data_IF_033329264879
#
_entry.id   IF_033329264879
#
_cell.length_a   1.000
_cell.length_b   1.000
_cell.length_c   1.000
_cell.angle_alpha   90.00
_cell.angle_beta   90.00
_cell.angle_gamma   90.00
#
_symmetry.space_group_name_H-M   'P 1'
#
loop_
_entity.id
_entity.type
_entity.pdbx_description
1 polymer ?
#
# COMPACT_ATOMS: atom_id res chain seq x y z
N UNK A 1 -16.66 18.57 -7.82
CA UNK A 1 -15.59 17.33 -8.04
C UNK A 1 -16.18 16.23 -8.84
N UNK A 2 -15.73 16.22 -9.85
CA UNK A 2 -16.77 14.86 -10.32
C UNK A 2 -16.05 13.60 -9.87
N UNK A 3 -16.58 12.95 -9.42
CA UNK A 3 -15.96 11.50 -8.51
C UNK A 3 -16.65 10.68 -10.11
N UNK A 4 -15.85 10.53 -10.81
CA UNK A 4 -16.07 9.75 -11.65
C UNK A 4 -15.67 8.60 -11.23
N UNK A 5 -15.97 7.42 -10.72
CA UNK A 5 -15.49 6.02 -9.87
C UNK A 5 -14.94 5.34 -11.02
N UNK A 6 -13.70 5.20 -10.76
CA UNK A 6 -12.65 4.73 -11.44
C UNK A 6 -13.29 3.38 -11.80
N UNK A 7 -13.70 3.17 -13.28
CA UNK A 7 -14.34 2.06 -13.59
C UNK A 7 -13.28 0.75 -13.94
N UNK A 8 -12.84 0.17 -13.33
CA UNK A 8 -12.32 -0.86 -13.43
C UNK A 8 -12.64 -2.05 -13.41
N UNK A 9 -12.48 -2.50 -14.94
CA UNK A 9 -12.90 -4.12 -15.06
C UNK A 9 -12.76 -4.93 -14.34
N UNK A 10 -13.36 -6.09 -14.61
CA UNK A 10 -13.66 -6.91 -13.32
C UNK A 10 -11.91 -7.85 -13.38
N UNK A 11 -11.35 -7.77 -14.62
CA UNK A 11 -9.95 -8.68 -14.77
C UNK A 11 -9.07 -7.77 -13.94
N UNK A 12 -9.04 -5.82 -13.63
CA UNK A 12 -8.33 -5.58 -13.28
C UNK A 12 -8.25 -5.75 -11.92
N UNK A 13 -9.41 -5.49 -11.41
CA UNK A 13 -10.17 -6.17 -9.84
C UNK A 13 -9.12 -7.00 -9.46
N UNK A 14 -9.62 -8.08 -10.02
CA UNK A 14 -8.95 -9.55 -9.77
C UNK A 14 -7.71 -9.11 -10.14
N UNK A 15 -6.90 -8.69 -10.92
CA UNK A 15 -5.40 -8.63 -10.96
C UNK A 15 -4.93 -7.67 -9.39
N UNK A 16 -5.35 -6.80 -9.08
CA UNK A 16 -5.10 -5.53 -7.96
C UNK A 16 -5.14 -6.59 -6.92
N UNK A 17 -6.13 -7.74 -6.72
CA UNK A 17 -6.48 -8.72 -5.77
C UNK A 17 -5.94 -9.44 -5.49
N UNK A 18 -5.13 -9.99 -6.46
CA UNK A 18 -3.90 -10.94 -6.75
C UNK A 18 -2.58 -10.55 -6.30
N UNK A 19 -2.23 -9.56 -6.72
CA UNK A 19 -0.90 -8.32 -6.45
C UNK A 19 -0.96 -8.12 -4.68
N UNK A 20 -2.17 -7.91 -4.62
CA UNK A 20 -2.25 -7.71 -3.12
C UNK A 20 -2.06 -9.00 -1.77
N UNK A 21 -2.85 -9.94 -2.60
CA UNK A 21 -2.23 -11.48 -1.80
C UNK A 21 -1.01 -11.57 -2.40
N UNK A 22 -0.24 -11.25 -3.50
CA UNK A 22 1.09 -11.73 -3.49
C UNK A 22 1.84 -10.76 -2.32
N UNK A 23 1.73 -9.79 -2.81
CA UNK A 23 2.31 -8.95 -1.51
C UNK A 23 2.30 -8.58 0.03
N UNK A 24 1.08 -9.19 0.45
CA UNK A 24 0.74 -9.76 1.74
C UNK A 24 1.61 -10.74 2.06
N UNK A 25 1.90 -11.85 1.18
CA UNK A 25 2.32 -13.27 1.20
C UNK A 25 3.38 -13.09 1.70
N UNK A 26 4.35 -11.68 0.82
CA UNK A 26 5.94 -11.75 0.82
C UNK A 26 6.08 -10.91 2.18
N UNK A 27 5.06 -10.55 3.00
CA UNK A 27 5.51 -9.69 4.01
C UNK A 27 5.79 -11.07 5.17
N UNK A 28 6.45 -10.79 6.21
CA UNK A 28 6.70 -11.64 7.09
C UNK A 28 5.79 -11.77 8.07
N UNK A 29 5.22 -12.63 8.75
CA UNK A 29 3.97 -12.80 9.35
C UNK A 29 3.91 -11.85 10.66
N UNK A 30 4.23 -11.44 11.54
CA UNK A 30 4.53 -10.44 12.39
C UNK A 30 3.76 -9.01 11.61
N UNK A 31 4.31 -8.56 10.52
CA UNK A 31 3.62 -7.55 10.14
C UNK A 31 2.58 -7.55 8.78
N UNK A 32 1.52 -8.65 8.67
CA UNK A 32 0.67 -9.13 8.10
C UNK A 32 -0.59 -8.33 8.41
N UNK A 33 -0.52 -7.28 9.08
CA UNK A 33 -1.41 -6.44 10.15
C UNK A 33 -2.66 -5.74 8.87
N UNK A 34 -3.85 -6.07 9.22
CA UNK A 34 -5.02 -5.10 8.59
C UNK A 34 -4.61 -3.84 8.50
N UNK A 35 -3.88 -2.73 8.84
CA UNK A 35 -3.12 -2.04 8.32
C UNK A 35 -2.02 -1.81 7.40
N UNK A 36 -0.88 -2.82 7.51
CA UNK A 36 -0.21 -2.98 6.28
C UNK A 36 -0.82 -3.56 5.03
N UNK A 37 -1.52 -4.27 4.74
CA UNK A 37 -2.92 -4.92 3.96
C UNK A 37 -3.47 -3.09 3.11
N UNK A 38 -4.00 -2.57 4.10
CA UNK A 38 -4.74 -1.75 3.51
C UNK A 38 -3.96 -0.32 3.00
N UNK A 39 -2.94 -0.14 3.59
CA UNK A 39 -1.73 0.94 3.15
C UNK A 39 -1.22 0.19 1.31
N UNK A 40 -1.03 -0.91 1.35
CA UNK A 40 -0.98 -1.49 -0.12
C UNK A 40 -1.62 -1.52 -0.89
N UNK A 41 -2.87 -1.91 -0.71
CA UNK A 41 -4.19 -2.02 -1.31
C UNK A 41 -4.57 -0.30 -1.98
N UNK A 42 -4.67 0.91 -0.68
CA UNK A 42 -4.47 2.09 -1.07
C UNK A 42 -3.32 2.66 -2.20
N UNK A 43 -2.32 2.08 -2.31
CA UNK A 43 -1.08 3.13 -3.30
C UNK A 43 -1.28 1.60 -4.26
N UNK A 44 -1.74 0.79 -4.34
CA UNK A 44 -1.64 -0.44 -5.81
C UNK A 44 -3.01 0.52 -6.78
N UNK A 45 -4.37 0.88 -5.93
CA UNK A 45 -5.29 1.41 -6.20
C UNK A 45 -4.55 2.98 -6.66
N UNK A 46 -3.72 3.64 -6.30
CA UNK A 46 -3.80 5.21 -6.30
C UNK A 46 -2.53 4.84 -7.54
N UNK A 47 -1.79 4.00 -7.50
CA UNK A 47 -0.85 3.49 -8.90
C UNK A 47 -1.88 3.37 -9.98
N UNK A 48 -3.04 2.34 -10.26
CA UNK A 48 -4.01 1.81 -10.96
C UNK A 48 -5.03 3.00 -11.65
N UNK A 49 -5.36 4.05 -10.43
CA UNK A 49 -5.44 5.37 -11.27
C UNK A 49 -5.00 5.77 -11.79
N UNK A 50 -3.70 6.40 -12.21
CA UNK A 50 -2.94 6.96 -12.97
C UNK A 50 -2.91 6.30 -14.02
N UNK A 51 -3.22 5.12 -14.52
CA UNK A 51 -2.54 4.24 -15.35
C UNK A 51 -1.91 2.96 -15.59
N UNK A 52 -1.54 2.74 -14.42
CA UNK A 52 -0.30 1.56 -14.12
C UNK A 52 -1.39 0.21 -14.00
N UNK A 53 -0.96 -0.55 -14.92
CA UNK A 53 -1.61 -1.99 -15.50
C UNK A 53 -0.65 -3.07 -15.29
N UNK A 54 0.73 -3.02 -14.90
CA UNK A 54 1.43 -4.02 -15.32
C UNK A 54 1.53 -4.25 -13.28
N UNK A 55 1.38 -5.85 -13.10
CA UNK A 55 1.10 -6.76 -12.27
C UNK A 55 2.26 -6.59 -11.11
N UNK A 56 3.48 -6.49 -11.74
CA UNK A 56 4.90 -6.52 -11.04
C UNK A 56 5.38 -5.19 -10.56
N UNK A 57 5.10 -3.62 -11.76
CA UNK A 57 4.99 -2.38 -11.10
C UNK A 57 3.79 -2.06 -10.02
N UNK A 58 2.44 -2.84 -10.06
CA UNK A 58 1.66 -2.87 -8.76
C UNK A 58 2.35 -3.31 -7.39
N UNK A 59 2.53 -4.63 -7.72
CA UNK A 59 3.28 -5.29 -6.60
C UNK A 59 4.41 -4.14 -5.61
N UNK A 60 5.29 -4.06 -6.71
CA UNK A 60 6.61 -2.74 -5.87
C UNK A 60 6.38 -1.77 -5.59
N UNK A 61 5.08 -1.30 -5.86
CA UNK A 61 4.76 0.21 -5.66
C UNK A 61 4.06 -0.49 -4.30
N UNK A 62 3.18 -1.05 -4.29
CA UNK A 62 2.40 -1.78 -3.06
C UNK A 62 3.55 -2.17 -1.93
N UNK A 63 4.69 -2.79 -2.49
CA UNK A 63 5.72 -2.73 -1.04
C UNK A 63 6.71 -2.02 -1.03
N UNK A 64 6.77 -0.79 -1.81
CA UNK A 64 7.39 -0.10 -1.44
C UNK A 64 6.93 1.22 -0.19
N UNK A 65 5.24 1.37 -0.05
CA UNK A 65 4.46 1.69 0.46
C UNK A 65 4.77 1.44 1.65
N UNK A 66 5.31 0.20 2.43
CA UNK A 66 5.50 -0.78 3.64
C UNK A 66 6.91 -0.32 3.80
N UNK A 67 7.70 -0.65 3.41
CA UNK A 67 9.32 -0.68 3.53
C UNK A 67 9.35 0.83 3.88
N UNK A 68 8.98 2.00 3.33
CA UNK A 68 9.46 3.38 3.79
C UNK A 68 8.32 3.89 5.20
N UNK A 69 7.49 2.89 5.51
CA UNK A 69 6.73 3.15 7.09
C UNK A 69 7.95 2.00 7.98
N UNK A 70 8.46 1.63 7.64
CA UNK A 70 9.68 0.78 8.44
C UNK A 70 10.95 2.02 9.01
N UNK A 71 11.05 3.01 8.08
CA UNK A 71 11.65 4.11 8.25
C UNK A 71 10.93 5.23 8.81
N UNK A 72 9.78 5.20 9.21
CA UNK A 72 9.84 6.12 10.73
C UNK A 72 10.11 5.75 11.62
N UNK A 73 11.19 6.35 11.47
CA UNK A 73 12.71 7.04 12.63
C UNK A 73 10.93 7.73 13.84
N UNK A 74 10.75 6.51 14.78
CA UNK A 74 10.04 7.26 16.08
C UNK A 74 11.31 8.59 16.12
N UNK A 75 10.88 9.50 15.81
CA UNK A 75 10.99 10.69 16.57
C UNK A 75 9.85 10.89 17.67
N UNK A 76 10.66 9.60 18.95
CA UNK A 76 9.99 10.73 20.20
C UNK A 76 11.17 11.61 19.98
N UNK A 77 10.31 12.52 19.94
CA UNK A 77 10.84 13.77 20.12
C UNK A 77 10.82 13.68 21.98
N UNK A 78 11.72 13.20 22.64
CA UNK A 78 12.14 13.20 24.53
C UNK A 78 12.66 14.88 24.64
N UNK A 79 12.04 15.86 24.74
CA UNK A 79 12.54 17.07 25.05
C UNK A 79 10.90 18.21 24.89
N UNK A 80 10.42 18.66 26.60
CA UNK A 80 11.31 18.54 27.46
C UNK A 80 10.14 18.49 28.72
N UNK A 81 10.41 17.84 29.47
CA UNK A 81 9.78 17.97 30.73
C UNK A 81 10.73 19.61 31.32
N UNK A 82 10.41 20.31 31.27
CA UNK A 82 10.97 21.55 32.13
C UNK A 82 9.72 22.30 33.07
N UNK A 83 9.94 22.49 34.52
CA UNK A 83 9.24 23.21 35.39
C UNK A 83 7.63 23.05 35.65
#
# INVERSE_FOLDING_TARGET
MNAHGAVYPPELIELMKAVLDAATATLPEGKRTSAMKAQIASEILACAAKGQRDPVALKVAGLSAVVECSHYSHDISPERRAV
#
